data_IF_988688959190
#
_entry.id   IF_988688959190
#
_cell.length_a   1.000
_cell.length_b   1.000
_cell.length_c   1.000
_cell.angle_alpha   90.00
_cell.angle_beta   90.00
_cell.angle_gamma   90.00
#
_symmetry.space_group_name_H-M   'P 1'
#
loop_
_entity.id
_entity.type
_entity.pdbx_description
1 polymer ?
#
# COMPACT_ATOMS: atom_id res chain seq x y z
N UNK A 1 -26.09 31.40 29.49
CA UNK A 1 -24.68 31.49 30.06
C UNK A 1 -24.17 29.87 29.86
N UNK A 2 -24.81 29.21 28.79
CA UNK A 2 -23.93 27.91 28.63
C UNK A 2 -22.83 28.15 26.77
N UNK A 3 -22.86 29.10 26.59
CA UNK A 3 -21.64 29.50 25.77
C UNK A 3 -20.75 29.96 25.99
N UNK A 4 -20.30 29.76 27.39
CA UNK A 4 -18.79 30.14 27.42
C UNK A 4 -17.84 28.42 27.95
N UNK A 5 -19.28 27.63 28.30
CA UNK A 5 -18.54 26.34 28.42
C UNK A 5 -17.98 26.19 28.00
N UNK A 6 -18.83 25.60 25.94
CA UNK A 6 -18.03 25.49 25.30
C UNK A 6 -16.77 25.97 24.85
N UNK A 7 -16.74 27.37 25.07
CA UNK A 7 -15.27 28.21 24.37
C UNK A 7 -14.10 27.41 25.32
N UNK A 8 -14.30 27.61 26.64
CA UNK A 8 -13.46 27.16 27.84
C UNK A 8 -13.21 26.14 27.66
N UNK A 9 -13.92 25.14 26.98
CA UNK A 9 -13.25 23.36 26.72
C UNK A 9 -12.26 23.09 24.80
N UNK A 10 -12.99 23.96 24.60
CA UNK A 10 -12.11 24.83 22.87
C UNK A 10 -10.81 25.22 23.16
N UNK A 11 -10.68 26.05 24.36
CA UNK A 11 -9.46 26.59 24.22
C UNK A 11 -8.21 25.44 25.23
N UNK A 12 -9.13 24.73 26.09
CA UNK A 12 -8.70 23.64 26.90
C UNK A 12 -7.62 22.79 25.65
N UNK A 13 -8.69 22.55 25.27
CA UNK A 13 -8.08 21.16 24.26
C UNK A 13 -6.69 21.77 22.96
N UNK A 14 -6.81 22.92 22.62
CA UNK A 14 -5.65 24.37 22.09
C UNK A 14 -4.67 23.72 22.90
N UNK A 15 -4.91 24.08 23.88
CA UNK A 15 -3.75 24.71 24.80
C UNK A 15 -2.90 23.12 25.54
N UNK A 16 -3.54 22.37 25.55
CA UNK A 16 -3.22 20.81 25.68
C UNK A 16 -2.01 19.86 24.76
N UNK A 17 -1.77 21.21 23.81
CA UNK A 17 -0.80 20.96 22.34
C UNK A 17 0.03 21.82 22.62
N UNK A 18 0.76 22.23 24.09
CA UNK A 18 2.17 23.40 24.20
C UNK A 18 2.71 22.40 24.55
N UNK A 19 3.49 20.77 24.25
CA UNK A 19 4.99 21.09 24.47
C UNK A 19 5.78 21.67 23.57
N UNK A 20 6.20 22.80 23.56
CA UNK A 20 6.97 23.76 22.41
C UNK A 20 7.93 22.73 21.87
N UNK A 21 8.67 21.75 23.07
CA UNK A 21 9.70 20.58 22.47
C UNK A 21 9.09 20.01 21.28
N UNK A 22 8.07 19.68 21.17
CA UNK A 22 7.26 18.42 20.62
C UNK A 22 6.78 19.57 19.07
N UNK A 23 6.18 20.43 19.16
CA UNK A 23 6.01 21.14 18.06
C UNK A 23 7.32 21.37 17.28
N UNK A 24 8.48 22.16 18.08
CA UNK A 24 9.47 22.17 17.21
C UNK A 24 9.96 20.85 16.57
N UNK A 25 10.15 19.77 17.07
CA UNK A 25 10.64 17.99 16.61
C UNK A 25 9.65 18.39 15.36
N UNK A 26 8.71 18.16 15.10
CA UNK A 26 7.28 18.22 14.07
C UNK A 26 7.47 19.29 13.06
N UNK A 27 8.18 20.38 13.36
CA UNK A 27 8.44 21.52 12.51
C UNK A 27 10.19 21.30 12.19
N UNK A 28 10.66 20.35 12.50
CA UNK A 28 12.33 20.06 12.16
C UNK A 28 11.91 18.60 11.01
N UNK A 29 11.26 17.77 11.28
CA UNK A 29 10.95 16.78 10.60
C UNK A 29 9.90 16.93 9.42
N UNK A 30 9.35 18.05 9.27
CA UNK A 30 8.78 18.64 7.88
C UNK A 30 9.50 19.80 7.37
N UNK A 31 10.40 19.95 7.74
CA UNK A 31 11.62 21.02 7.09
C UNK A 31 12.82 19.83 6.30
N UNK A 32 13.15 18.51 7.14
CA UNK A 32 13.51 17.42 6.47
C UNK A 32 12.97 17.08 5.21
N UNK A 33 11.28 16.76 5.54
CA UNK A 33 10.82 16.14 4.19
C UNK A 33 10.78 17.09 3.18
N UNK A 34 10.51 18.40 3.69
CA UNK A 34 10.30 19.60 2.31
C UNK A 34 12.29 19.76 1.21
N UNK A 35 12.98 19.53 2.23
CA UNK A 35 14.41 19.56 1.71
C UNK A 35 14.72 18.37 0.77
N UNK A 36 14.13 16.90 1.49
CA UNK A 36 14.92 15.95 0.38
C UNK A 36 13.66 16.03 -0.25
N UNK A 37 12.79 16.17 -0.85
CA UNK A 37 11.43 16.59 -2.14
C UNK A 37 12.14 17.41 -2.64
N UNK A 38 12.56 18.46 -2.12
CA UNK A 38 13.47 19.59 -3.44
C UNK A 38 14.45 18.85 -4.58
N UNK A 39 15.40 17.99 -3.56
CA UNK A 39 16.88 17.44 -3.97
C UNK A 39 16.35 16.37 -5.07
N UNK A 40 15.11 15.62 -4.26
CA UNK A 40 14.41 14.68 -4.94
C UNK A 40 13.91 14.44 -6.52
N UNK A 41 13.07 15.84 -6.33
CA UNK A 41 12.63 16.71 -7.63
C UNK A 41 12.95 16.56 -8.30
N UNK A 42 14.58 16.95 -8.13
CA UNK A 42 15.83 17.47 -9.29
C UNK A 42 16.38 15.90 -10.07
N UNK A 43 16.58 15.26 -9.12
CA UNK A 43 17.25 13.87 -9.49
C UNK A 43 16.51 13.15 -9.71
N UNK A 44 14.95 12.93 -10.13
CA UNK A 44 13.86 11.94 -10.62
C UNK A 44 13.62 13.20 -11.99
N UNK A 45 13.57 13.85 -12.39
CA UNK A 45 13.10 14.84 -13.43
C UNK A 45 14.17 14.68 -14.53
N UNK A 46 15.66 14.17 -14.15
CA UNK A 46 16.57 13.72 -15.30
C UNK A 46 17.36 12.56 -15.33
N UNK A 47 16.76 11.41 -14.61
CA UNK A 47 16.86 9.80 -14.34
C UNK A 47 16.09 9.09 -15.77
N UNK A 48 16.59 8.50 -16.32
CA UNK A 48 15.83 7.49 -16.86
C UNK A 48 15.38 6.65 -16.14
N UNK A 49 14.05 5.67 -16.24
CA UNK A 49 13.36 4.92 -15.96
C UNK A 49 13.81 3.31 -15.96
N UNK A 50 15.26 3.83 -15.58
CA UNK A 50 15.97 2.15 -15.06
C UNK A 50 15.75 1.96 -13.87
N UNK A 51 15.01 1.15 -13.93
CA UNK A 51 14.54 0.21 -12.21
C UNK A 51 15.59 0.58 -11.22
N UNK A 52 15.26 1.09 -10.25
CA UNK A 52 16.17 1.54 -9.37
C UNK A 52 16.43 0.32 -8.20
N UNK A 53 17.51 -0.44 -8.70
CA UNK A 53 17.91 -1.81 -7.56
C UNK A 53 19.00 -1.23 -6.88
N UNK A 54 18.50 -0.52 -5.93
CA UNK A 54 19.59 0.08 -4.59
C UNK A 54 20.19 -0.98 -4.57
N UNK A 55 21.27 -0.69 -4.21
CA UNK A 55 22.38 -1.69 -3.64
C UNK A 55 22.32 -1.80 -2.37
N UNK A 56 20.86 -2.59 -1.83
CA UNK A 56 20.78 -3.19 -0.45
C UNK A 56 21.04 -4.26 -1.17
N UNK A 57 22.09 -5.16 -0.11
CA UNK A 57 21.82 -6.51 -0.01
C UNK A 57 20.31 -7.49 -0.06
N UNK A 58 19.91 -7.69 -1.26
CA UNK A 58 18.62 -8.55 -1.73
C UNK A 58 18.24 -9.79 -0.47
N UNK A 59 17.71 -8.99 0.78
CA UNK A 59 17.29 -10.20 1.60
C UNK A 59 15.92 -10.89 0.98
N UNK A 60 16.22 -11.67 0.03
CA UNK A 60 14.95 -12.72 -0.36
C UNK A 60 13.93 -12.97 0.90
N UNK A 61 12.83 -12.13 1.21
CA UNK A 61 12.38 -12.79 2.24
C UNK A 61 10.87 -13.76 1.48
N UNK A 62 10.45 -14.32 2.71
CA UNK A 62 9.45 -15.44 2.43
C UNK A 62 7.91 -14.55 2.18
N UNK A 63 7.51 -15.22 0.86
CA UNK A 63 6.02 -14.39 0.76
C UNK A 63 5.25 -14.55 2.06
N UNK A 64 5.29 -15.58 2.43
CA UNK A 64 4.18 -15.69 3.35
C UNK A 64 4.75 -15.62 4.62
N UNK A 65 5.88 -16.13 5.10
CA UNK A 65 6.41 -16.23 6.90
C UNK A 65 7.70 -15.53 6.91
N UNK A 66 8.07 -14.16 6.50
CA UNK A 66 8.84 -13.27 6.27
C UNK A 66 10.19 -13.90 6.52
N UNK A 67 10.91 -15.13 6.91
CA UNK A 67 11.65 -15.55 7.00
C UNK A 67 12.85 -15.15 5.88
N UNK A 68 14.07 -15.19 5.87
CA UNK A 68 14.90 -14.67 5.54
C UNK A 68 15.67 -16.07 4.47
N UNK A 69 16.00 -15.85 3.44
CA UNK A 69 15.83 -16.79 2.38
C UNK A 69 17.68 -16.53 1.98
N UNK A 70 18.18 -17.57 1.92
CA UNK A 70 19.46 -17.08 0.92
C UNK A 70 19.11 -16.81 -0.41
N UNK A 71 20.00 -15.94 -1.02
CA UNK A 71 20.18 -15.57 -2.52
C UNK A 71 20.35 -16.30 -3.55
N UNK A 72 20.64 -17.51 -3.22
CA UNK A 72 20.97 -18.41 -4.27
C UNK A 72 19.61 -18.97 -4.51
N UNK A 73 18.44 -18.88 -3.70
CA UNK A 73 17.18 -20.14 -3.95
C UNK A 73 16.29 -19.51 -5.19
N UNK A 74 15.64 -20.08 -5.56
CA UNK A 74 15.27 -19.54 -7.18
C UNK A 74 14.01 -19.12 -6.49
N UNK A 75 13.07 -19.66 -5.74
CA UNK A 75 11.90 -19.69 -5.08
C UNK A 75 11.65 -18.65 -3.74
N UNK A 76 10.50 -17.73 -3.85
CA UNK A 76 10.11 -16.95 -3.06
C UNK A 76 9.85 -17.45 -1.94
N UNK A 77 9.51 -18.72 -1.78
CA UNK A 77 8.99 -19.45 -0.63
C UNK A 77 10.23 -19.83 0.14
N UNK A 78 9.88 -20.18 1.43
CA UNK A 78 11.07 -21.05 2.54
C UNK A 78 10.50 -22.37 2.02
N UNK A 79 11.72 -23.08 2.12
CA UNK A 79 11.79 -24.21 1.72
C UNK A 79 10.76 -25.06 3.44
N UNK A 80 9.63 -24.81 3.80
CA UNK A 80 9.20 -25.36 4.56
C UNK A 80 7.61 -25.83 3.96
N UNK A 81 6.85 -27.09 4.21
CA UNK A 81 5.92 -27.51 3.25
C UNK A 81 4.71 -26.50 3.42
N UNK A 82 4.06 -26.20 5.13
CA UNK A 82 3.43 -25.21 5.50
C UNK A 82 3.85 -24.10 4.53
N UNK A 83 4.37 -23.17 3.79
CA UNK A 83 4.46 -22.42 2.90
C UNK A 83 4.17 -22.75 1.79
N UNK A 84 4.55 -23.70 1.21
CA UNK A 84 3.98 -24.11 -0.55
C UNK A 84 2.77 -25.04 -0.02
N UNK A 85 1.89 -25.62 0.79
CA UNK A 85 0.77 -25.33 0.94
C UNK A 85 -0.35 -24.61 1.06
N UNK A 86 0.33 -23.00 1.33
CA UNK A 86 -0.34 -21.66 1.53
C UNK A 86 -0.82 -21.38 0.34
N UNK A 87 0.53 -21.23 -0.56
CA UNK A 87 0.80 -20.46 -1.07
C UNK A 87 -0.12 -21.52 -2.61
N UNK A 88 -0.03 -23.23 -2.98
CA UNK A 88 -0.72 -23.66 -3.73
C UNK A 88 -2.20 -23.30 -3.46
N UNK A 89 -2.87 -23.24 -2.24
CA UNK A 89 -4.61 -23.05 -1.73
C UNK A 89 -4.47 -21.29 -2.15
N UNK A 90 -3.84 -20.19 -2.30
CA UNK A 90 -4.32 -19.02 -2.78
C UNK A 90 -3.99 -18.66 -3.92
N UNK A 91 -2.93 -20.11 -4.95
CA UNK A 91 -2.99 -19.98 -6.09
C UNK A 91 -4.49 -20.34 -6.78
N UNK A 92 -4.81 -21.46 -6.35
CA UNK A 92 -6.33 -21.83 -6.70
C UNK A 92 -7.41 -20.99 -6.32
N UNK A 93 -7.50 -20.06 -5.53
CA UNK A 93 -8.49 -19.67 -5.17
C UNK A 93 -8.83 -17.87 -6.11
N UNK A 94 -7.42 -17.89 -6.26
CA UNK A 94 -7.09 -16.62 -7.06
C UNK A 94 -7.85 -17.11 -8.41
N UNK A 95 -7.45 -18.60 -8.78
CA UNK A 95 -7.71 -18.86 -10.33
C UNK A 95 -9.50 -18.56 -10.11
N UNK A 96 -9.95 -19.27 -9.28
CA UNK A 96 -11.36 -19.58 -8.73
C UNK A 96 -12.06 -17.98 -9.29
N UNK A 97 -11.53 -17.10 -8.36
CA UNK A 97 -12.13 -15.41 -8.25
C UNK A 97 -12.22 -14.79 -9.79
N UNK A 98 -11.20 -15.46 -10.19
CA UNK A 98 -10.79 -14.48 -11.93
C UNK A 98 -11.84 -15.10 -12.62
N UNK A 99 -12.49 -16.80 -12.66
CA UNK A 99 -13.45 -17.19 -13.47
C UNK A 99 -14.72 -16.78 -13.04
N UNK A 100 -15.11 -16.57 -11.49
CA UNK A 100 -16.15 -16.07 -10.88
C UNK A 100 -16.19 -14.24 -11.49
N UNK A 101 -15.69 -13.87 -11.71
CA UNK A 101 -15.09 -12.29 -12.00
C UNK A 101 -16.01 -12.30 -13.51
N UNK A 102 -14.99 -13.50 -14.83
CA UNK A 102 -15.75 -13.53 -15.72
C UNK A 102 -17.28 -13.75 -16.29
N UNK A 103 -17.62 -14.53 -15.36
CA UNK A 103 -18.82 -15.04 -14.91
C UNK A 103 -20.08 -14.47 -14.87
N UNK A 104 -19.88 -13.33 -13.82
CA UNK A 104 -20.46 -11.96 -12.97
C UNK A 104 -20.71 -11.00 -14.70
N UNK A 105 -19.63 -10.83 -15.01
CA UNK A 105 -19.23 -9.58 -15.89
C UNK A 105 -20.38 -10.11 -16.95
N UNK A 106 -20.13 -11.23 -17.55
CA UNK A 106 -21.02 -11.95 -18.84
C UNK A 106 -22.35 -11.93 -18.25
N UNK A 107 -23.09 -12.20 -17.01
CA UNK A 107 -24.39 -12.46 -17.01
C UNK A 107 -25.01 -10.79 -16.48
N UNK A 108 -24.15 -10.22 -16.12
CA UNK A 108 -24.83 -8.41 -15.87
C UNK A 108 -25.03 -7.89 -17.47
N UNK A 109 -23.83 -7.79 -18.15
CA UNK A 109 -23.77 -7.30 -19.55
C UNK A 109 -25.14 -8.46 -20.60
N UNK A 110 -24.81 -9.61 -20.10
CA UNK A 110 -25.74 -10.56 -21.33
C UNK A 110 -26.78 -9.66 -21.88
N UNK A 111 -27.54 -9.49 -20.59
CA UNK A 111 -29.36 -9.24 -20.98
C UNK A 111 -29.23 -7.81 -21.50
N UNK A 112 -27.54 -6.82 -21.54
CA UNK A 112 -27.94 -5.72 -22.58
C UNK A 112 -27.45 -6.03 -23.61
N UNK A 113 -26.38 -6.55 -23.81
CA UNK A 113 -25.40 -6.97 -25.24
C UNK A 113 -26.82 -7.52 -26.02
N UNK A 114 -27.47 -8.45 -25.64
CA UNK A 114 -28.79 -8.92 -26.52
C UNK A 114 -29.93 -7.96 -26.77
N UNK A 115 -30.25 -6.64 -26.08
CA UNK A 115 -30.99 -5.63 -26.20
C UNK A 115 -30.55 -4.75 -27.50
N UNK A 116 -28.89 -4.63 -27.05
CA UNK A 116 -27.98 -3.52 -28.38
C UNK A 116 -27.83 -4.29 -29.74
N UNK A 117 -28.00 -5.96 -29.84
CA UNK A 117 -28.11 -6.60 -31.02
C UNK A 117 -29.32 -6.76 -31.95
N UNK A 118 -30.50 -6.15 -31.18
CA UNK A 118 -31.81 -5.96 -32.05
C UNK A 118 -32.41 -6.83 -32.19
N UNK A 119 -32.09 -7.87 -31.16
CA UNK A 119 -32.63 -9.15 -31.20
C UNK A 119 -34.14 -8.99 -30.49
N UNK A 120 -34.91 -8.68 -31.10
CA UNK A 120 -36.34 -8.37 -30.08
C UNK A 120 -37.55 -9.45 -30.77
#
# INVERSE_FOLDING_TARGET
>A
MEKNLLEQMFLEINNMSSNSKLKNAVKKSAEKLAKTSTEVTSVVKNMPRSKSKGSFKEHKHCKICGKSISPNVENLLCKSELCHERDDKDMKVKKQLRLWMIILVVAILSPNILQLAGIW
#
